data_IF_740431208911
#
_entry.id   IF_740431208911
#
_cell.length_a   1.000
_cell.length_b   1.000
_cell.length_c   1.000
_cell.angle_alpha   90.00
_cell.angle_beta   90.00
_cell.angle_gamma   90.00
#
_symmetry.space_group_name_H-M   'P 1'
#
loop_
_entity.id
_entity.type
_entity.pdbx_description
1 polymer ?
#
# COMPACT_ATOMS: atom_id res chain seq x y z
N UNK A 1 4.24 -25.73 30.70
CA UNK A 1 4.51 -25.28 29.30
C UNK A 1 4.30 -23.95 29.08
N UNK A 2 5.29 -23.46 28.65
CA UNK A 2 5.68 -22.24 28.44
C UNK A 2 4.60 -21.34 27.49
N UNK A 3 3.86 -20.26 27.87
CA UNK A 3 2.81 -20.11 26.90
C UNK A 3 3.77 -18.93 26.18
N UNK A 4 3.71 -19.08 25.07
CA UNK A 4 4.92 -18.44 24.07
C UNK A 4 4.31 -16.71 23.70
N UNK A 5 5.40 -16.36 23.80
CA UNK A 5 5.47 -14.61 24.03
C UNK A 5 4.63 -13.85 23.00
N UNK A 6 3.62 -13.13 24.21
CA UNK A 6 3.09 -12.05 23.24
C UNK A 6 4.21 -10.51 23.21
N UNK A 7 3.91 -10.28 22.13
CA UNK A 7 4.75 -8.96 21.98
C UNK A 7 3.83 -7.72 22.14
N UNK A 8 4.12 -6.99 23.18
CA UNK A 8 3.04 -5.76 23.48
C UNK A 8 4.00 -4.63 23.27
N UNK A 9 3.12 -3.94 22.02
CA UNK A 9 3.53 -1.96 21.36
C UNK A 9 2.70 -1.29 22.20
N UNK A 10 3.51 -1.10 23.44
CA UNK A 10 2.89 0.22 23.92
C UNK A 10 3.28 1.72 23.35
N UNK A 11 2.42 2.37 22.60
CA UNK A 11 3.34 4.14 22.98
C UNK A 11 3.10 4.80 23.98
N UNK A 12 5.06 4.88 24.61
CA UNK A 12 5.74 5.61 25.23
C UNK A 12 4.62 6.82 25.98
N UNK A 13 4.87 7.35 26.97
CA UNK A 13 4.33 8.46 27.01
C UNK A 13 4.95 9.41 26.57
N UNK A 14 4.63 10.26 25.18
CA UNK A 14 5.42 11.60 24.63
C UNK A 14 5.57 11.67 23.27
N UNK A 15 5.48 10.54 23.08
CA UNK A 15 5.68 11.03 21.48
C UNK A 15 5.38 10.35 19.82
N UNK A 16 4.56 9.04 20.34
CA UNK A 16 3.33 8.80 19.02
C UNK A 16 1.63 8.27 19.00
N UNK A 17 1.29 8.72 18.55
CA UNK A 17 -0.74 8.81 18.93
C UNK A 17 0.06 7.18 18.08
N UNK A 18 -1.36 6.76 19.04
CA UNK A 18 -1.71 5.12 18.84
C UNK A 18 -1.92 4.43 17.61
N UNK A 19 -1.05 3.82 16.97
CA UNK A 19 -1.22 3.30 15.39
C UNK A 19 -2.31 2.66 15.07
N UNK A 20 -3.60 2.45 16.53
CA UNK A 20 -4.57 1.82 16.04
C UNK A 20 -5.57 3.03 15.88
N UNK A 21 -5.24 4.65 16.10
CA UNK A 21 -6.01 5.69 16.14
C UNK A 21 -6.43 6.21 17.67
N UNK A 22 -6.76 7.21 17.77
CA UNK A 22 -7.60 7.97 19.23
C UNK A 22 -8.93 7.54 19.40
N UNK A 23 -9.52 7.37 20.72
CA UNK A 23 -10.65 6.85 21.22
C UNK A 23 -11.22 8.41 21.41
N UNK A 24 -12.30 8.76 22.02
CA UNK A 24 -13.40 9.34 22.32
C UNK A 24 -14.31 9.14 23.59
N UNK A 25 -14.53 10.44 24.45
CA UNK A 25 -15.50 10.25 25.43
C UNK A 25 -14.21 10.36 26.97
N UNK A 26 -14.71 9.58 27.73
CA UNK A 26 -14.22 9.37 29.09
C UNK A 26 -13.26 8.15 29.15
N UNK A 27 -12.15 7.95 29.45
CA UNK A 27 -11.04 6.96 29.83
C UNK A 27 -11.19 6.49 31.02
N UNK A 28 -11.75 5.30 30.81
CA UNK A 28 -12.24 4.42 31.83
C UNK A 28 -11.58 3.73 32.51
N UNK A 29 -10.56 3.21 32.12
CA UNK A 29 -9.55 2.55 33.23
C UNK A 29 -8.14 3.31 32.35
N UNK A 30 -6.88 3.48 33.93
CA UNK A 30 -5.68 3.99 33.47
C UNK A 30 -4.34 2.65 34.52
N UNK A 31 -3.52 2.95 33.97
CA UNK A 31 -2.54 2.29 35.37
C UNK A 31 -2.60 0.70 35.39
N UNK A 32 -3.12 0.03 34.29
CA UNK A 32 -3.45 -1.31 34.08
C UNK A 32 -2.00 -2.03 34.49
N UNK A 33 -1.76 -2.68 35.37
CA UNK A 33 -0.96 -3.77 35.95
C UNK A 33 -1.59 -5.29 36.43
N UNK A 34 -0.89 -6.15 35.71
CA UNK A 34 -1.62 -7.58 35.64
C UNK A 34 -0.10 -8.27 36.27
N UNK A 35 -0.80 -9.43 36.91
CA UNK A 35 0.45 -10.68 37.62
C UNK A 35 0.63 -11.26 36.18
N UNK A 36 -0.11 -11.57 35.30
CA UNK A 36 0.00 -12.63 33.81
C UNK A 36 -1.02 -13.61 34.02
N UNK A 37 -1.11 -13.80 35.23
CA UNK A 37 -2.48 -14.90 35.67
C UNK A 37 -3.89 -14.68 35.38
N UNK A 38 -4.38 -13.64 35.24
CA UNK A 38 -5.75 -13.07 34.88
C UNK A 38 -6.76 -13.67 33.85
N UNK A 39 -7.96 -13.63 33.50
CA UNK A 39 -8.39 -13.71 32.75
C UNK A 39 -9.30 -13.00 32.11
N UNK A 40 -8.97 -11.09 32.72
CA UNK A 40 -10.32 -10.73 32.51
C UNK A 40 -9.03 -9.38 32.81
N UNK A 41 -9.28 -8.26 32.26
CA UNK A 41 -8.43 -7.16 32.32
C UNK A 41 -8.66 -6.39 33.46
N UNK A 42 -10.07 -6.16 33.93
CA UNK A 42 -10.31 -5.79 35.24
C UNK A 42 -9.98 -6.74 36.29
N UNK A 43 -9.64 -7.88 36.75
CA UNK A 43 -8.75 -8.62 37.54
C UNK A 43 -7.76 -7.80 38.12
N UNK A 44 -6.89 -6.36 36.71
CA UNK A 44 -5.70 -6.46 37.17
C UNK A 44 -5.53 -5.30 38.27
N UNK A 45 -5.12 -4.82 38.81
CA UNK A 45 -4.73 -3.11 39.68
C UNK A 45 -4.79 -2.61 38.64
N UNK A 46 -5.84 -1.68 38.85
CA UNK A 46 -5.98 -0.80 38.02
C UNK A 46 -6.56 0.79 38.79
N UNK A 47 -6.53 1.55 37.98
CA UNK A 47 -7.01 2.77 38.22
C UNK A 47 -8.61 3.31 37.50
N UNK A 48 -9.48 4.19 38.19
CA UNK A 48 -10.76 4.67 37.47
C UNK A 48 -9.68 5.79 36.59
N UNK A 49 -9.87 5.97 35.51
CA UNK A 49 -9.95 6.94 34.62
C UNK A 49 -11.17 8.21 34.62
N UNK A 50 -10.78 9.30 34.64
CA UNK A 50 -11.66 10.42 34.28
C UNK A 50 -11.14 11.26 33.39
N UNK A 51 -10.09 11.11 32.50
CA UNK A 51 -9.90 12.07 31.43
C UNK A 51 -10.54 11.77 29.98
N UNK A 52 -10.24 13.26 29.53
CA UNK A 52 -10.63 13.19 27.60
C UNK A 52 -9.55 12.90 27.02
N UNK A 53 -8.43 12.90 27.50
CA UNK A 53 -7.35 13.15 26.50
C UNK A 53 -6.65 11.65 26.20
N UNK A 54 -6.90 11.58 24.71
CA UNK A 54 -6.36 10.52 24.03
C UNK A 54 -5.27 10.32 23.11
N UNK A 55 -3.98 11.25 23.62
CA UNK A 55 -2.98 11.03 23.19
C UNK A 55 -2.44 9.64 23.72
N UNK A 56 -2.76 9.02 24.86
CA UNK A 56 -1.86 7.67 25.17
C UNK A 56 -3.09 6.47 25.26
N UNK A 57 -3.75 6.61 24.68
CA UNK A 57 -4.45 5.06 24.39
C UNK A 57 -4.19 4.28 24.14
N UNK A 58 -4.36 3.05 24.72
CA UNK A 58 -3.42 1.81 24.21
C UNK A 58 -4.76 0.80 23.23
N UNK A 59 -3.64 0.21 22.24
CA UNK A 59 -4.57 -0.34 21.15
C UNK A 59 -3.75 -2.06 21.56
N UNK A 60 -4.49 -3.08 20.78
CA UNK A 60 -3.68 -4.37 21.57
C UNK A 60 -3.96 -5.21 20.54
N UNK A 61 -3.00 -6.01 19.37
CA UNK A 61 -3.23 -6.90 18.76
C UNK A 61 -3.52 -8.08 19.11
N UNK A 62 -4.79 -9.08 19.46
CA UNK A 62 -4.63 -10.16 19.72
C UNK A 62 -4.63 -11.43 18.85
N UNK A 63 -4.04 -12.58 18.86
CA UNK A 63 -4.11 -13.44 17.34
C UNK A 63 -2.50 -14.06 18.30
N UNK A 64 -2.62 -15.34 17.34
CA UNK A 64 -1.46 -15.82 16.83
C UNK A 64 -1.14 -15.07 15.38
N UNK A 65 -0.41 -14.09 15.60
CA UNK A 65 -0.24 -13.77 13.83
C UNK A 65 -0.22 -14.72 13.43
N UNK A 66 -0.84 -15.15 12.19
CA UNK A 66 0.04 -15.79 11.06
C UNK A 66 1.78 -15.66 11.28
N UNK A 67 2.42 -16.66 11.24
CA UNK A 67 3.78 -16.08 11.77
C UNK A 67 4.17 -15.00 10.63
N UNK A 68 3.94 -13.54 11.03
CA UNK A 68 4.35 -12.73 10.27
C UNK A 68 5.61 -13.17 9.61
N UNK A 69 6.77 -13.41 8.72
CA UNK A 69 8.01 -14.17 8.07
C UNK A 69 8.46 -12.88 7.46
N UNK A 70 9.92 -13.19 7.96
CA UNK A 70 10.92 -11.66 8.10
C UNK A 70 10.64 -11.47 6.15
N UNK A 71 10.32 -10.99 5.17
CA UNK A 71 9.98 -10.70 3.94
C UNK A 71 9.16 -10.76 3.61
N UNK A 72 7.56 -11.31 4.59
CA UNK A 72 6.60 -11.22 4.35
C UNK A 72 5.96 -9.23 4.03
N UNK A 73 5.00 -9.48 3.02
CA UNK A 73 4.52 -8.39 2.23
C UNK A 73 2.57 -8.26 2.40
N UNK A 74 2.45 -6.94 2.84
CA UNK A 74 1.27 -6.78 2.60
C UNK A 74 0.55 -5.01 1.86
N UNK A 75 -0.76 -5.32 1.50
CA UNK A 75 -1.39 -3.39 0.87
C UNK A 75 -2.37 -3.12 2.10
N UNK A 76 -2.04 -1.90 1.97
CA UNK A 76 -2.73 -0.88 3.17
C UNK A 76 -3.63 0.43 2.57
N UNK A 77 -4.75 0.76 3.51
CA UNK A 77 -4.75 2.05 2.66
C UNK A 77 -5.82 2.00 1.18
N UNK A 78 -6.06 0.63 0.97
CA UNK A 78 -6.69 0.99 -0.81
C UNK A 78 -8.01 0.22 -0.35
N UNK A 79 -8.92 0.62 -1.36
CA UNK A 79 -10.46 0.59 -1.22
C UNK A 79 -10.52 -0.78 -1.66
N UNK A 80 -9.41 -1.94 -2.85
CA UNK A 80 -9.85 -3.19 -3.24
C UNK A 80 -8.67 -3.76 -2.39
N UNK A 81 -9.02 -5.39 -2.24
CA UNK A 81 -7.33 -6.14 -1.14
C UNK A 81 -6.14 -6.01 -1.89
N UNK A 82 -6.58 -5.98 -3.57
CA UNK A 82 -5.60 -5.83 -4.44
C UNK A 82 -4.52 -4.87 -4.76
N UNK A 83 -4.53 -3.53 -4.05
CA UNK A 83 -4.36 -2.07 -4.08
C UNK A 83 -3.78 -1.88 -2.42
N UNK A 84 -3.08 -0.74 -2.29
CA UNK A 84 -2.24 -0.11 -1.70
C UNK A 84 -1.16 0.47 -1.43
N UNK A 85 -0.37 0.99 0.00
CA UNK A 85 0.46 1.25 0.27
C UNK A 85 1.28 -0.39 0.41
N UNK A 86 2.42 -0.50 0.34
CA UNK A 86 3.05 -1.44 0.18
C UNK A 86 3.80 -1.46 1.82
N UNK A 87 3.93 -2.53 2.68
CA UNK A 87 4.30 -2.92 3.79
C UNK A 87 4.92 -3.99 3.52
N UNK A 88 5.89 -4.16 4.47
CA UNK A 88 7.05 -5.88 4.49
C UNK A 88 7.48 -5.58 5.74
N UNK A 89 7.65 -7.00 6.19
CA UNK A 89 7.93 -7.74 7.79
C UNK A 89 9.49 -7.67 7.57
N UNK A 90 10.06 -6.77 8.50
CA UNK A 90 11.55 -7.01 8.63
C UNK A 90 11.67 -7.00 10.16
N UNK A 91 12.42 -7.16 10.82
CA UNK A 91 13.46 -7.30 11.80
C UNK A 91 12.08 -7.57 12.85
N UNK A 92 10.78 -7.71 12.72
CA UNK A 92 9.96 -8.06 13.93
C UNK A 92 8.66 -7.35 13.95
N UNK A 93 8.67 -6.06 12.90
CA UNK A 93 8.22 -4.82 12.72
C UNK A 93 7.42 -4.77 11.09
N UNK A 94 6.24 -4.48 11.13
CA UNK A 94 6.01 -3.54 9.78
C UNK A 94 6.25 -2.75 9.36
N UNK A 95 7.18 -2.62 8.33
CA UNK A 95 7.20 -0.63 8.06
C UNK A 95 7.10 -0.70 6.52
N UNK A 96 7.35 0.64 5.94
CA UNK A 96 7.06 1.32 4.23
C UNK A 96 8.16 1.05 4.07
N UNK A 97 7.72 1.10 2.73
CA UNK A 97 8.65 1.18 1.38
C UNK A 97 8.78 2.55 0.89
N UNK A 98 10.04 3.57 0.24
CA UNK A 98 10.09 4.35 -0.01
C UNK A 98 9.76 4.82 -2.08
N UNK A 99 9.15 5.24 -2.43
CA UNK A 99 8.87 5.30 -3.76
C UNK A 99 9.80 5.62 -4.71
N UNK A 100 11.05 5.97 -4.37
CA UNK A 100 12.17 6.24 -5.26
C UNK A 100 12.94 5.01 -5.64
N UNK A 101 12.77 5.49 -6.71
CA UNK A 101 13.51 4.30 -7.88
C UNK A 101 12.15 3.15 -8.57
N UNK A 102 11.26 2.80 -7.66
CA UNK A 102 10.15 2.07 -7.32
C UNK A 102 9.34 2.15 -8.48
N UNK A 103 9.20 0.81 -9.43
CA UNK A 103 8.58 1.29 -10.85
C UNK A 103 7.43 0.33 -11.01
N UNK A 104 7.07 -0.14 -12.12
CA UNK A 104 6.31 -1.03 -12.74
C UNK A 104 6.75 -2.30 -12.40
N UNK A 105 8.35 -2.63 -12.23
CA UNK A 105 8.89 -4.17 -12.32
C UNK A 105 8.44 -4.57 -11.10
N UNK A 106 9.01 -3.85 -10.03
CA UNK A 106 8.98 -3.55 -8.49
C UNK A 106 7.25 -4.15 -8.49
N UNK A 107 6.53 -3.69 -8.90
CA UNK A 107 4.92 -3.60 -8.54
C UNK A 107 4.33 -5.27 -9.25
N UNK A 108 5.18 -5.35 -9.75
CA UNK A 108 5.27 -6.92 -10.87
C UNK A 108 5.07 -7.83 -9.45
N UNK A 109 6.78 -7.83 -8.85
CA UNK A 109 7.03 -8.48 -7.70
C UNK A 109 6.45 -8.73 -6.56
N UNK A 110 5.54 -7.68 -6.35
CA UNK A 110 4.85 -7.42 -5.21
C UNK A 110 3.19 -8.40 -5.35
N UNK A 111 2.76 -7.84 -6.27
CA UNK A 111 1.46 -8.53 -7.01
C UNK A 111 1.42 -9.83 -6.84
N UNK A 112 2.41 -10.59 -7.68
CA UNK A 112 2.98 -11.99 -7.72
C UNK A 112 2.94 -12.62 -6.46
N UNK A 113 4.00 -11.97 -5.36
CA UNK A 113 4.36 -12.37 -4.62
C UNK A 113 2.91 -12.53 -3.52
N UNK A 114 1.66 -11.52 -3.53
CA UNK A 114 0.71 -11.93 -2.87
C UNK A 114 -0.06 -12.43 -3.79
N UNK A 115 0.13 -13.72 -4.78
CA UNK A 115 -0.50 -14.50 -5.40
C UNK A 115 -1.89 -13.51 -6.34
N UNK A 116 -1.21 -12.25 -6.89
CA UNK A 116 -2.00 -11.67 -8.05
C UNK A 116 -1.74 -12.22 -9.23
N UNK A 117 -1.67 -13.56 -9.73
CA UNK A 117 -1.49 -13.31 -11.01
C UNK A 117 -1.67 -12.72 -12.16
N UNK A 118 -1.33 -11.02 -12.28
CA UNK A 118 -0.99 -10.47 -13.63
C UNK A 118 -0.28 -10.98 -15.00
N UNK A 119 -0.49 -10.99 -15.94
CA UNK A 119 -0.34 -10.69 -17.05
C UNK A 119 0.82 -9.50 -17.20
N UNK A 120 2.53 -9.48 -17.10
CA UNK A 120 3.27 -8.74 -17.32
C UNK A 120 2.38 -7.31 -17.80
N UNK A 121 2.23 -6.02 -17.10
CA UNK A 121 2.36 -5.00 -17.21
C UNK A 121 0.81 -4.10 -16.88
N UNK A 122 0.02 -5.36 -16.00
CA UNK A 122 -1.17 -4.54 -15.38
C UNK A 122 -0.93 -3.91 -13.93
N UNK A 123 0.25 -4.86 -13.35
CA UNK A 123 0.88 -3.94 -12.11
C UNK A 123 0.94 -2.44 -12.55
N UNK A 124 0.41 -1.65 -11.05
CA UNK A 124 1.55 -0.05 -11.13
C UNK A 124 1.64 0.34 -9.98
N UNK A 125 2.83 0.99 -10.00
CA UNK A 125 3.08 1.83 -8.76
C UNK A 125 2.66 2.86 -8.76
N UNK A 126 2.58 3.64 -8.16
CA UNK A 126 1.92 4.77 -7.24
C UNK A 126 3.11 5.52 -6.17
N UNK A 127 2.95 6.98 -6.40
CA UNK A 127 3.78 7.21 -5.59
C UNK A 127 3.54 8.55 -4.50
N UNK A 128 3.78 9.27 -3.79
CA UNK A 128 3.72 10.34 -2.80
C UNK A 128 2.53 10.09 -1.87
N UNK A 129 2.92 8.76 -1.32
CA UNK A 129 1.99 8.05 -0.54
C UNK A 129 0.63 8.33 -0.96
N UNK A 130 -0.05 7.56 -1.96
CA UNK A 130 -1.30 7.40 -2.72
C UNK A 130 -2.50 7.04 -1.93
N UNK A 131 -1.71 5.88 -1.59
CA UNK A 131 -2.78 4.80 -0.25
C UNK A 131 -2.90 5.88 0.70
N UNK A 132 -2.66 6.58 1.44
CA UNK A 132 -2.21 7.38 2.55
C UNK A 132 -0.67 7.14 3.26
N UNK A 133 -0.21 7.79 3.70
CA UNK A 133 0.89 7.77 4.68
C UNK A 133 1.13 6.64 5.74
N UNK A 134 2.02 5.61 5.97
CA UNK A 134 2.34 4.98 6.74
C UNK A 134 2.74 5.55 8.06
N UNK A 135 2.99 4.53 9.35
CA UNK A 135 3.47 4.95 10.70
C UNK A 135 4.60 4.34 10.53
N UNK A 136 5.63 4.62 11.47
CA UNK A 136 6.89 3.60 12.29
C UNK A 136 7.76 3.58 11.02
N UNK A 137 8.45 2.55 10.96
CA UNK A 137 9.76 2.09 10.03
C UNK A 137 9.29 2.32 8.85
N UNK A 138 10.39 3.05 8.08
CA UNK A 138 10.47 2.58 6.58
C UNK A 138 12.19 1.66 6.21
N UNK A 139 11.77 0.25 6.10
CA UNK A 139 12.61 -0.35 5.83
C UNK A 139 13.21 -0.39 4.58
N UNK A 140 12.68 -0.07 3.39
CA UNK A 140 13.32 -0.46 2.09
C UNK A 140 13.26 0.98 2.00
N UNK A 141 14.61 1.23 0.94
CA UNK A 141 14.41 2.56 -0.16
C UNK A 141 15.28 2.20 -1.31
N UNK A 142 15.25 2.79 -2.41
CA UNK A 142 15.64 3.06 -3.88
C UNK A 142 15.51 1.20 -4.27
N UNK A 143 14.71 0.94 -3.94
CA UNK A 143 14.32 -0.63 -4.18
C UNK A 143 14.51 -0.22 -5.98
N UNK A 144 15.10 -1.64 -6.41
CA UNK A 144 15.20 -2.03 -7.81
C UNK A 144 14.90 -3.23 -7.86
N UNK A 145 13.91 -4.24 -8.38
CA UNK A 145 13.90 -5.34 -8.96
C UNK A 145 14.31 -5.57 -10.18
N UNK A 146 14.32 -6.81 -10.56
CA UNK A 146 14.67 -7.12 -12.34
C UNK A 146 13.56 -7.69 -12.73
N UNK A 147 12.63 -8.02 -12.23
CA UNK A 147 11.08 -8.84 -12.24
C UNK A 147 10.80 -9.98 -12.43
N UNK A 148 12.27 -10.90 -12.28
CA UNK A 148 11.97 -12.26 -11.36
C UNK A 148 12.24 -12.78 -10.43
N UNK A 149 12.56 -11.75 -9.37
CA UNK A 149 12.33 -11.87 -7.87
C UNK A 149 11.03 -12.89 -6.90
N UNK A 150 11.30 -14.04 -6.89
CA UNK A 150 9.67 -14.38 -5.78
C UNK A 150 9.73 -13.52 -5.02
N UNK A 151 10.33 -12.72 -4.10
CA UNK A 151 9.96 -12.14 -2.90
C UNK A 151 10.46 -10.52 -3.31
N UNK A 152 9.99 -9.90 -2.23
CA UNK A 152 10.46 -8.18 -2.30
C UNK A 152 12.12 -7.93 -2.00
N UNK A 153 12.01 -8.91 -1.09
CA UNK A 153 13.05 -8.75 -0.06
C UNK A 153 14.55 -9.35 -0.86
N UNK A 154 14.36 -10.09 -2.13
CA UNK A 154 15.35 -10.74 -2.79
C UNK A 154 15.78 -9.31 -3.86
N UNK A 155 15.11 -8.41 -3.94
CA UNK A 155 14.95 -7.06 -4.59
C UNK A 155 16.31 -6.12 -4.19
N UNK A 156 17.23 -5.40 -5.25
CA UNK A 156 18.68 -4.62 -4.67
C UNK A 156 17.71 -3.72 -3.55
N UNK A 157 18.05 -2.75 -2.76
CA UNK A 157 17.19 -2.23 -1.79
C UNK A 157 18.54 -1.63 -1.00
N UNK A 158 18.00 -0.46 -0.20
CA UNK A 158 19.09 -0.06 0.92
C UNK A 158 17.83 0.25 2.08
N UNK A 159 18.63 0.14 3.35
CA UNK A 159 17.73 0.96 4.60
C UNK A 159 17.78 2.39 4.71
N UNK A 160 16.72 3.07 4.79
CA UNK A 160 16.80 4.36 4.76
C UNK A 160 15.66 5.32 5.68
N UNK A 161 15.89 6.07 6.39
CA UNK A 161 14.81 7.01 6.95
C UNK A 161 14.43 7.98 6.38
N UNK A 162 14.05 8.10 5.26
CA UNK A 162 12.66 9.12 4.66
C UNK A 162 11.75 9.90 5.54
N UNK A 163 10.97 10.21 4.83
CA UNK A 163 9.13 10.36 5.52
C UNK A 163 8.29 9.90 4.75
N UNK A 164 7.16 9.75 5.09
CA UNK A 164 6.28 8.73 4.77
C UNK A 164 5.55 9.52 3.61
N UNK A 165 5.54 10.65 3.08
CA UNK A 165 5.19 11.12 2.29
C UNK A 165 5.62 10.95 0.34
N UNK A 166 6.84 9.97 0.91
CA UNK A 166 7.26 9.17 -0.17
C UNK A 166 6.69 7.63 0.01
N UNK A 167 6.05 7.19 1.00
CA UNK A 167 5.44 6.02 0.69
C UNK A 167 5.00 5.31 -0.57
N UNK A 168 5.82 4.22 -1.10
CA UNK A 168 5.70 3.52 -2.19
C UNK A 168 4.20 2.80 -2.53
N UNK A 169 3.30 2.48 -3.09
CA UNK A 169 1.61 1.84 -3.30
C UNK A 169 1.76 1.19 -4.60
N UNK A 170 1.07 0.41 -4.50
CA UNK A 170 0.60 -0.57 -5.73
C UNK A 170 -0.26 -0.87 -6.04
N UNK A 171 -1.33 -1.11 -7.13
CA UNK A 171 -2.59 -2.03 -7.46
C UNK A 171 -2.12 -3.34 -8.64
N UNK A 172 -2.57 -4.27 -8.18
CA UNK A 172 -2.04 -5.50 -9.09
C UNK A 172 -3.54 -6.12 -9.31
N UNK A 173 -4.46 -5.43 -9.32
CA UNK A 173 -5.41 -5.96 -11.06
C UNK A 173 -5.71 -4.37 -11.54
N UNK A 174 -5.17 -4.21 -12.52
CA UNK A 174 -5.80 -2.83 -13.41
C UNK A 174 -6.34 -4.38 -14.08
N UNK A 175 -7.55 -3.64 -15.05
CA UNK A 175 -8.51 -4.75 -15.73
C UNK A 175 -7.59 -5.04 -16.92
N UNK A 176 -7.68 -6.15 -17.34
CA UNK A 176 -6.75 -6.51 -18.47
C UNK A 176 -7.68 -5.46 -19.34
N UNK A 177 -6.96 -4.86 -20.52
CA UNK A 177 -7.97 -4.07 -21.40
C UNK A 177 -8.43 -4.90 -22.17
N UNK A 178 -9.95 -4.60 -22.80
CA UNK A 178 -10.62 -5.60 -23.55
C UNK A 178 -9.86 -5.69 -25.01
N UNK A 179 -10.20 -6.17 -26.23
CA UNK A 179 -9.57 -6.33 -27.20
C UNK A 179 -10.20 -5.59 -27.85
N UNK A 180 -8.94 -3.97 -28.57
CA UNK A 180 -9.87 -3.00 -28.65
C UNK A 180 -10.02 -1.63 -28.07
N UNK A 181 -9.70 -1.63 -26.44
CA UNK A 181 -9.75 -0.49 -25.92
C UNK A 181 -8.66 0.43 -26.04
N UNK A 182 -8.47 1.89 -26.39
CA UNK A 182 -7.79 2.83 -26.59
C UNK A 182 -7.53 3.74 -25.36
N UNK A 183 -6.46 4.41 -25.50
CA UNK A 183 -6.24 5.36 -24.60
C UNK A 183 -5.52 6.10 -25.26
N UNK A 184 -5.23 7.37 -24.50
CA UNK A 184 -4.60 8.82 -24.82
C UNK A 184 -3.19 8.76 -24.14
N UNK A 185 -2.05 8.65 -24.70
CA UNK A 185 -0.42 8.62 -23.92
C UNK A 185 0.20 9.46 -24.19
N UNK A 186 1.03 10.66 -23.69
CA UNK A 186 1.14 11.82 -23.34
C UNK A 186 0.41 12.96 -23.46
N UNK A 187 0.01 13.14 -22.16
CA UNK A 187 -0.13 14.55 -21.82
C UNK A 187 0.52 15.10 -21.03
N UNK A 188 1.23 15.88 -21.55
CA UNK A 188 2.26 16.87 -20.33
C UNK A 188 1.74 17.34 -18.70
N UNK A 189 2.57 17.45 -17.94
CA UNK A 189 2.41 17.43 -16.86
C UNK A 189 1.51 18.53 -15.70
N UNK A 190 0.65 18.70 -16.68
CA UNK A 190 -0.47 19.92 -16.61
C UNK A 190 -1.48 19.91 -17.73
N UNK A 191 -2.21 18.38 -18.39
CA UNK A 191 -2.79 19.07 -19.21
C UNK A 191 -4.90 18.66 -18.68
N UNK A 192 -5.41 19.19 -18.68
CA UNK A 192 -7.27 19.39 -18.44
C UNK A 192 -7.71 18.87 -19.56
N UNK A 193 -6.94 18.62 -20.72
CA UNK A 193 -7.02 18.41 -22.72
C UNK A 193 -7.14 16.55 -22.40
N UNK A 194 -8.26 16.14 -22.71
CA UNK A 194 -8.16 15.05 -23.34
C UNK A 194 -7.37 14.79 -24.71
N UNK A 195 -5.99 14.47 -24.49
CA UNK A 195 -5.24 14.95 -25.95
C UNK A 195 -4.05 13.93 -25.59
N UNK A 196 -3.20 13.03 -26.78
CA UNK A 196 -2.04 12.53 -26.28
C UNK A 196 -1.81 11.67 -27.98
N UNK A 197 -1.14 10.99 -27.83
CA UNK A 197 -0.77 9.88 -28.42
C UNK A 197 -1.52 8.53 -28.66
N UNK A 198 -2.80 8.39 -29.68
CA UNK A 198 -3.60 7.08 -29.46
C UNK A 198 -2.76 5.78 -29.29
N UNK A 199 -2.73 4.85 -28.77
CA UNK A 199 -2.77 3.46 -28.18
C UNK A 199 -3.76 3.00 -28.47
N UNK A 200 -3.80 1.49 -28.79
CA UNK A 200 -5.15 0.50 -28.76
C UNK A 200 -4.03 -0.66 -28.13
N UNK A 201 -5.09 -1.59 -27.50
CA UNK A 201 -5.12 -2.84 -27.10
C UNK A 201 -5.41 -3.75 -28.18
N UNK A 202 -4.14 -4.35 -28.72
CA UNK A 202 -4.61 -5.72 -29.20
C UNK A 202 -3.29 -6.76 -29.15
N UNK A 203 -3.80 -7.97 -28.80
CA UNK A 203 -3.09 -8.90 -28.96
C UNK A 203 -2.55 -9.27 -27.72
N UNK A 204 -2.83 -8.81 -26.44
CA UNK A 204 -1.98 -8.61 -25.44
C UNK A 204 -0.84 -7.34 -25.20
N UNK A 205 -0.98 -6.49 -25.94
CA UNK A 205 -0.09 -5.33 -26.19
C UNK A 205 -0.44 -3.97 -26.15
N UNK A 206 -0.25 -3.31 -25.88
CA UNK A 206 -0.80 -1.62 -26.44
C UNK A 206 0.39 -1.17 -27.96
N UNK A 207 -0.32 -0.53 -28.03
CA UNK A 207 0.62 -0.27 -30.05
C UNK A 207 -0.15 0.94 -30.21
N UNK A 208 0.86 1.69 -31.04
CA UNK A 208 0.41 2.99 -31.31
C UNK A 208 -0.25 3.15 -32.67
N UNK A 209 -1.29 4.02 -33.22
CA UNK A 209 -2.22 3.85 -34.07
C UNK A 209 -1.13 4.84 -35.04
N UNK A 210 -1.10 4.50 -36.67
CA UNK A 210 -0.78 5.48 -38.06
C UNK A 210 -1.81 6.09 -38.33
N UNK A 211 -1.49 7.37 -38.62
CA UNK A 211 -2.05 8.54 -39.12
C UNK A 211 -2.55 8.01 -40.73
N UNK A 212 -1.79 7.09 -41.41
CA UNK A 212 -2.29 6.32 -42.70
C UNK A 212 -3.67 6.59 -43.19
N UNK A 213 -4.23 7.55 -43.87
CA UNK A 213 -5.76 7.49 -43.98
C UNK A 213 -6.23 8.21 -43.03
N UNK A 214 -5.83 8.45 -42.15
CA UNK A 214 -6.87 8.69 -40.41
C UNK A 214 -7.77 9.77 -41.14
N UNK A 215 -9.05 10.13 -40.65
CA UNK A 215 -9.76 10.88 -41.05
C UNK A 215 -10.30 11.28 -39.81
N UNK A 216 -11.08 12.65 -39.67
CA UNK A 216 -12.01 13.16 -38.67
C UNK A 216 -12.76 12.38 -38.34
N UNK A 217 -13.44 11.24 -38.84
CA UNK A 217 -14.62 10.14 -38.75
C UNK A 217 -13.90 9.39 -37.70
N UNK A 218 -12.25 8.81 -38.17
CA UNK A 218 -11.55 8.20 -37.02
C UNK A 218 -11.56 9.04 -35.97
N UNK A 219 -11.22 9.91 -36.03
CA UNK A 219 -11.70 10.67 -34.81
C UNK A 219 -12.56 10.86 -33.51
N UNK A 220 -13.43 10.45 -34.30
CA UNK A 220 -14.61 10.91 -34.10
C UNK A 220 -15.35 9.72 -33.25
N UNK A 221 -14.68 8.67 -34.10
CA UNK A 221 -14.82 7.25 -33.17
C UNK A 221 -14.01 7.30 -31.97
N UNK A 222 -13.00 7.23 -31.90
CA UNK A 222 -11.97 7.41 -30.88
C UNK A 222 -12.64 7.85 -29.86
N UNK A 223 -12.94 9.24 -29.57
CA UNK A 223 -13.59 10.07 -28.93
C UNK A 223 -15.01 9.93 -28.33
N UNK A 224 -16.01 9.07 -29.22
CA UNK A 224 -16.88 8.43 -28.54
C UNK A 224 -16.58 7.28 -27.59
N UNK A 225 -15.38 6.43 -28.04
CA UNK A 225 -14.74 5.19 -27.40
C UNK A 225 -14.42 5.49 -25.88
N UNK A 226 -13.99 6.81 -26.26
CA UNK A 226 -13.64 7.62 -24.62
C UNK A 226 -14.32 8.24 -23.62
N UNK A 227 -15.57 7.99 -24.51
CA UNK A 227 -16.79 7.96 -23.14
C UNK A 227 -16.94 10.10 -23.49
N UNK A 228 -16.81 10.25 -24.87
CA UNK A 228 -16.50 12.07 -25.05
C UNK A 228 -17.20 12.19 -26.23
N UNK A 229 -17.98 13.40 -25.82
CA UNK A 229 -18.76 14.04 -27.61
C UNK A 229 -17.75 14.40 -28.25
N UNK A 230 -17.68 13.23 -29.83
CA UNK A 230 -16.81 14.19 -30.85
C UNK A 230 -17.11 15.05 -31.57
#
# INVERSE_FOLDING_TARGET
MLKPNLFVSVSSPGSVPSPYGQGSGVIRITSVTCSGSEDNITQCSLSMGSSSNHQNDVGVKCGKGADDKHGDIRLVGGSYSWEGRVEIYLDGEWGTITDDDADDVDAHVVCRQLGYDTHYGFDRSYYLAHFGEGVGTIHLNLLGCSGTEYRLIECYSVSSSWAHNEDWSVSCLNDVPEQGEVKLFYSSYYSYYYRGLLQVWLNGRWGVVSDTAWTIEDTNAVCRQLGRNG
#
